data_IF_920449076392
#
_entry.id   IF_920449076392
#
_cell.length_a   1.000
_cell.length_b   1.000
_cell.length_c   1.000
_cell.angle_alpha   90.00
_cell.angle_beta   90.00
_cell.angle_gamma   90.00
#
_symmetry.space_group_name_H-M   'P 1'
#
loop_
_entity.id
_entity.type
_entity.pdbx_description
1 polymer ?
#
# COMPACT_ATOMS: atom_id res chain seq x y z
N UNK A 1 -27.65 102.70 9.90
CA UNK A 1 -26.29 103.47 11.28
C UNK A 1 -25.12 102.57 11.27
N UNK A 2 -24.15 102.92 9.99
CA UNK A 2 -22.68 101.90 10.80
C UNK A 2 -22.29 100.54 10.26
N UNK A 3 -20.98 99.96 9.86
CA UNK A 3 -20.16 100.59 8.80
C UNK A 3 -19.55 99.46 8.08
N UNK A 4 -18.44 99.42 7.62
CA UNK A 4 -18.24 97.98 6.79
C UNK A 4 -16.95 97.73 7.20
N UNK A 5 -15.80 96.91 6.91
CA UNK A 5 -15.95 95.73 7.58
C UNK A 5 -13.96 94.99 7.90
N UNK A 6 -13.70 93.81 7.98
CA UNK A 6 -13.28 93.31 6.60
C UNK A 6 -12.74 91.65 6.74
N UNK A 7 -12.71 90.96 5.56
CA UNK A 7 -11.74 89.38 5.44
C UNK A 7 -11.38 88.58 6.12
N UNK A 8 -10.92 87.13 6.24
CA UNK A 8 -10.32 86.97 5.11
C UNK A 8 -10.56 85.19 4.57
N UNK A 9 -10.22 85.20 3.05
CA UNK A 9 -9.87 83.50 2.71
C UNK A 9 -10.54 82.55 3.12
N UNK A 10 -10.68 80.90 2.30
CA UNK A 10 -9.63 80.73 0.59
C UNK A 10 -10.81 79.99 0.29
N UNK A 11 -11.45 79.96 -0.97
CA UNK A 11 -10.82 78.70 -1.84
C UNK A 11 -11.50 77.62 -1.78
N UNK A 12 -12.33 76.45 -2.68
CA UNK A 12 -12.59 76.13 -3.94
C UNK A 12 -13.75 75.31 -4.00
N UNK A 13 -14.64 75.64 -4.74
CA UNK A 13 -15.42 74.08 -5.48
C UNK A 13 -15.20 72.75 -6.46
N UNK A 14 -15.55 72.18 -5.99
CA UNK A 14 -15.93 71.07 -7.45
C UNK A 14 -17.15 70.29 -6.85
N UNK A 15 -17.65 70.46 -8.30
CA UNK A 15 -19.01 69.77 -8.09
C UNK A 15 -18.96 68.31 -9.02
N UNK A 16 -19.36 67.25 -8.77
CA UNK A 16 -19.72 66.21 -9.56
C UNK A 16 -20.92 65.30 -8.86
N UNK A 17 -22.00 65.29 -10.20
CA UNK A 17 -23.43 64.64 -9.97
C UNK A 17 -23.11 63.90 -9.61
N UNK A 18 -24.39 63.14 -9.20
CA UNK A 18 -24.67 61.60 -9.26
C UNK A 18 -25.74 61.31 -10.27
N UNK A 19 -25.54 60.48 -11.39
CA UNK A 19 -26.74 59.68 -11.92
C UNK A 19 -26.46 58.07 -12.28
N UNK A 20 -27.35 57.32 -11.29
CA UNK A 20 -27.40 56.02 -11.54
C UNK A 20 -27.68 55.09 -12.33
N UNK A 21 -27.04 54.16 -13.15
CA UNK A 21 -27.42 52.99 -13.89
C UNK A 21 -27.12 51.88 -13.60
N UNK A 22 -28.08 50.71 -13.09
CA UNK A 22 -28.79 49.80 -13.00
C UNK A 22 -27.94 48.56 -13.08
N UNK A 23 -28.42 47.96 -12.15
CA UNK A 23 -27.92 46.15 -11.84
C UNK A 23 -28.46 45.29 -13.43
N UNK A 24 -27.73 44.24 -13.13
CA UNK A 24 -27.65 42.89 -13.75
C UNK A 24 -26.52 42.00 -13.76
N UNK A 25 -26.61 40.69 -12.56
CA UNK A 25 -26.00 39.69 -12.80
C UNK A 25 -25.57 38.28 -12.23
N UNK A 26 -26.65 37.24 -12.32
CA UNK A 26 -25.96 36.31 -12.08
C UNK A 26 -25.49 35.62 -10.27
N UNK A 27 -26.89 35.02 -10.03
CA UNK A 27 -26.88 33.96 -8.72
C UNK A 27 -26.21 32.94 -9.59
N UNK A 28 -24.54 32.48 -9.88
CA UNK A 28 -24.16 31.45 -10.02
C UNK A 28 -23.88 31.01 -9.10
N UNK A 29 -24.11 30.00 -8.43
CA UNK A 29 -23.50 29.38 -6.95
C UNK A 29 -21.94 28.44 -7.88
N UNK A 30 -21.18 29.85 -8.44
CA UNK A 30 -19.99 29.20 -8.42
C UNK A 30 -19.07 28.39 -7.52
N UNK A 31 -19.02 27.00 -7.23
CA UNK A 31 -17.93 26.17 -6.39
C UNK A 31 -17.00 27.34 -6.54
N UNK A 32 -16.33 28.42 -5.96
CA UNK A 32 -15.02 29.36 -6.50
C UNK A 32 -14.16 28.06 -6.00
N UNK A 33 -13.14 27.48 -7.17
CA UNK A 33 -12.53 26.64 -6.88
C UNK A 33 -11.61 27.10 -6.18
N UNK A 34 -11.21 26.44 -4.98
CA UNK A 34 -10.54 26.52 -4.13
C UNK A 34 -8.94 26.86 -4.59
N UNK A 35 -8.20 28.14 -4.32
CA UNK A 35 -6.90 28.28 -4.64
C UNK A 35 -6.05 26.94 -4.39
N UNK A 36 -4.99 26.46 -5.40
CA UNK A 36 -4.29 25.50 -5.79
C UNK A 36 -3.84 25.19 -4.73
N UNK A 37 -3.00 26.54 -3.55
CA UNK A 37 -2.14 26.31 -2.36
C UNK A 37 -2.97 25.81 -1.58
N UNK A 38 -4.28 25.94 -1.06
CA UNK A 38 -4.97 25.09 -0.16
C UNK A 38 -5.52 23.83 -0.51
N UNK A 39 -5.32 23.57 -1.96
CA UNK A 39 -5.53 21.81 -2.14
C UNK A 39 -4.18 21.22 -1.71
N UNK A 40 -3.43 21.56 -1.75
CA UNK A 40 -2.00 21.36 -1.18
C UNK A 40 -2.06 20.97 -0.03
N UNK A 41 -2.35 21.68 1.00
CA UNK A 41 -2.81 21.87 2.17
C UNK A 41 -3.75 20.58 2.84
N UNK A 42 -4.87 20.16 1.55
CA UNK A 42 -5.34 18.95 1.91
C UNK A 42 -4.97 17.82 1.43
N UNK A 43 -3.92 17.85 0.72
CA UNK A 43 -3.14 16.70 0.22
C UNK A 43 -2.21 16.20 1.72
N UNK A 44 -1.81 17.24 2.49
CA UNK A 44 -1.06 16.68 4.32
C UNK A 44 -2.19 15.72 4.73
N UNK A 45 -0.95 14.78 5.90
CA UNK A 45 -1.47 13.55 6.30
C UNK A 45 -1.92 12.62 5.41
N UNK A 46 -2.17 12.61 4.27
CA UNK A 46 -2.25 11.31 3.13
C UNK A 46 -1.59 10.91 2.44
N UNK A 47 -2.25 9.50 2.27
CA UNK A 47 -1.51 8.49 1.61
C UNK A 47 -2.24 8.15 -0.04
N UNK A 48 -1.71 8.34 -0.91
CA UNK A 48 -2.79 7.93 -2.07
C UNK A 48 -1.77 6.49 -2.77
N UNK A 49 -2.31 5.77 -3.31
CA UNK A 49 -1.94 4.21 -4.26
C UNK A 49 -2.56 4.30 -5.32
N UNK A 50 -1.28 4.11 -6.13
CA UNK A 50 -1.86 4.14 -7.99
C UNK A 50 -2.98 2.92 -8.22
N UNK A 51 -4.21 3.75 -8.96
CA UNK A 51 -4.85 2.77 -9.74
C UNK A 51 -4.18 2.72 -11.17
N UNK A 52 -4.12 3.59 -11.60
CA UNK A 52 -3.44 3.59 -13.26
C UNK A 52 -2.18 4.52 -13.26
N UNK A 53 -1.42 3.84 -14.41
CA UNK A 53 -0.15 4.59 -14.99
C UNK A 53 -0.15 4.63 -16.09
N UNK A 54 -0.16 5.57 -16.62
CA UNK A 54 0.39 5.87 -18.20
C UNK A 54 1.46 6.40 -18.82
N UNK A 55 2.30 6.27 -19.60
CA UNK A 55 3.37 7.08 -20.32
C UNK A 55 3.41 6.87 -22.22
N UNK A 56 3.81 8.11 -22.24
CA UNK A 56 2.83 8.98 -23.84
C UNK A 56 1.24 8.55 -23.91
N UNK A 57 0.39 8.52 -22.75
CA UNK A 57 -1.34 7.71 -23.40
C UNK A 57 -1.22 6.58 -23.40
N UNK A 58 -0.09 5.78 -23.26
CA UNK A 58 0.10 4.03 -22.99
C UNK A 58 0.12 3.84 -21.47
N UNK A 59 -0.82 2.91 -21.38
CA UNK A 59 -0.51 1.88 -19.60
C UNK A 59 0.65 1.31 -19.67
N UNK A 60 1.20 1.97 -18.28
CA UNK A 60 2.18 1.26 -18.10
C UNK A 60 1.95 0.22 -17.21
N UNK A 61 2.39 -1.09 -17.09
CA UNK A 61 2.42 -2.05 -16.16
C UNK A 61 3.51 -1.95 -14.98
N UNK A 62 3.25 -1.70 -13.90
CA UNK A 62 4.28 -1.99 -12.56
C UNK A 62 4.86 -3.70 -12.56
N UNK A 63 5.77 -3.55 -12.25
CA UNK A 63 6.10 -4.93 -11.12
C UNK A 63 4.81 -6.07 -10.90
N UNK A 64 4.64 -6.91 -11.37
CA UNK A 64 3.29 -7.77 -10.63
C UNK A 64 3.30 -7.55 -8.72
N UNK A 65 2.43 -7.75 -7.93
CA UNK A 65 2.23 -7.36 -6.55
C UNK A 65 3.28 -5.99 -6.10
N UNK A 66 3.18 -4.66 -7.11
CA UNK A 66 3.38 -3.81 -6.77
C UNK A 66 2.54 -2.61 -7.31
N UNK A 67 2.56 -1.83 -6.33
CA UNK A 67 1.99 -0.41 -6.62
C UNK A 67 2.54 0.87 -5.75
N UNK A 68 2.55 1.72 -6.82
CA UNK A 68 2.81 3.28 -6.42
C UNK A 68 1.97 4.08 -4.62
N UNK A 69 3.03 4.17 -4.47
CA UNK A 69 2.40 4.84 -2.87
C UNK A 69 3.17 6.06 -3.11
N UNK A 70 2.56 7.20 -2.78
CA UNK A 70 2.61 8.71 -1.92
C UNK A 70 1.88 8.97 -0.97
N UNK A 71 3.12 9.19 0.17
CA UNK A 71 2.15 9.75 1.71
C UNK A 71 3.08 11.05 1.54
N UNK A 72 1.74 11.89 1.68
CA UNK A 72 2.38 13.27 2.43
C UNK A 72 2.35 13.44 3.23
N UNK A 73 3.32 13.19 4.60
CA UNK A 73 3.46 13.26 5.88
C UNK A 73 2.47 14.80 6.68
N UNK A 74 2.22 14.70 7.86
CA UNK A 74 1.53 15.55 8.21
C UNK A 74 3.12 16.70 8.10
N UNK A 75 4.18 16.49 8.96
CA UNK A 75 5.35 17.67 8.79
C UNK A 75 6.33 17.90 7.79
N UNK A 76 5.34 17.66 6.40
CA UNK A 76 5.85 18.17 5.14
C UNK A 76 6.53 17.88 4.40
N UNK A 77 6.69 16.05 4.47
CA UNK A 77 7.67 15.35 3.59
C UNK A 77 7.23 14.80 2.79
N UNK A 78 7.40 13.87 1.43
CA UNK A 78 7.00 12.78 0.72
C UNK A 78 7.47 12.03 1.36
N UNK A 79 6.69 10.78 1.37
CA UNK A 79 7.63 9.45 1.23
C UNK A 79 6.71 8.62 0.07
N UNK A 80 7.78 7.99 -0.72
CA UNK A 80 7.05 7.29 -1.64
C UNK A 80 7.71 6.04 -2.41
N UNK A 81 7.03 5.36 -2.71
CA UNK A 81 7.53 3.31 -2.91
C UNK A 81 7.50 3.49 -4.13
N UNK A 82 7.70 2.51 -5.10
CA UNK A 82 7.42 1.76 -6.22
C UNK A 82 7.48 0.26 -5.93
N UNK A 83 8.16 -0.13 -5.02
CA UNK A 83 8.02 -1.78 -4.94
C UNK A 83 9.38 -2.19 -4.39
N UNK A 84 10.28 -1.73 -4.21
CA UNK A 84 11.41 -1.59 -3.47
C UNK A 84 12.04 -0.83 -2.38
N UNK A 85 12.43 0.11 -3.07
CA UNK A 85 12.89 1.27 -2.27
C UNK A 85 11.79 2.20 -2.13
N UNK A 86 12.07 2.96 -0.35
CA UNK A 86 11.61 3.94 0.03
C UNK A 86 12.52 5.09 0.01
N UNK A 87 11.49 6.29 -1.10
CA UNK A 87 12.30 7.15 -1.25
C UNK A 87 11.56 8.53 -0.40
N UNK A 88 12.26 9.26 0.39
CA UNK A 88 12.01 10.29 1.02
C UNK A 88 12.07 11.98 0.84
N UNK A 89 12.07 13.08 0.85
CA UNK A 89 12.08 14.61 0.82
C UNK A 89 11.62 15.31 1.73
N UNK A 90 11.67 16.29 1.82
CA UNK A 90 10.84 17.77 2.10
C UNK A 90 10.37 17.79 0.63
N UNK A 91 8.85 18.13 0.88
CA UNK A 91 7.92 18.44 -0.27
C UNK A 91 7.53 20.09 -0.13
N UNK A 92 7.14 20.65 -1.32
CA UNK A 92 6.89 22.13 -1.22
C UNK A 92 5.61 21.24 -2.41
N UNK A 93 4.04 22.20 -2.44
CA UNK A 93 3.23 21.50 -3.41
C UNK A 93 2.44 22.59 -3.82
N UNK A 94 2.84 24.14 -3.66
CA UNK A 94 3.03 25.16 -4.31
C UNK A 94 2.49 25.34 -5.49
N UNK A 95 2.05 25.89 -6.57
CA UNK A 95 1.65 26.52 -7.65
C UNK A 95 1.57 25.21 -8.93
N UNK A 96 0.87 24.26 -7.91
CA UNK A 96 0.17 22.90 -8.57
C UNK A 96 1.47 22.06 -8.69
N UNK A 97 2.33 21.70 -8.64
CA UNK A 97 3.75 20.94 -8.53
C UNK A 97 4.29 20.31 -7.32
N UNK A 98 4.43 18.93 -7.53
CA UNK A 98 5.17 18.19 -6.39
C UNK A 98 6.77 18.90 -6.43
N UNK A 99 7.22 19.66 -5.25
CA UNK A 99 8.78 19.77 -5.44
C UNK A 99 9.05 19.31 -4.23
N UNK A 100 10.30 18.46 -4.65
CA UNK A 100 10.75 17.54 -3.52
C UNK A 100 12.15 18.02 -3.26
N UNK A 101 12.45 18.18 -2.22
CA UNK A 101 13.97 18.83 -2.08
C UNK A 101 14.79 17.73 -1.59
N UNK A 102 15.83 17.73 -1.76
CA UNK A 102 16.87 16.55 -1.12
C UNK A 102 16.48 14.84 -1.44
N UNK A 103 15.63 14.57 -2.24
CA UNK A 103 15.31 13.40 -2.64
C UNK A 103 16.32 11.85 -2.07
N UNK A 104 16.21 11.33 -0.90
CA UNK A 104 17.23 10.38 -0.77
C UNK A 104 16.27 8.96 -0.60
N UNK A 105 16.77 7.74 -1.18
CA UNK A 105 16.15 6.60 -1.25
C UNK A 105 17.44 5.35 -0.12
N UNK A 106 16.70 4.93 -0.02
CA UNK A 106 17.25 3.34 0.60
C UNK A 106 18.03 2.73 -0.29
N UNK A 107 19.31 1.97 -0.05
CA UNK A 107 19.62 1.05 -1.15
C UNK A 107 19.41 -0.37 -0.90
N UNK A 108 18.75 -0.65 -0.89
CA UNK A 108 18.17 -2.63 -0.40
C UNK A 108 18.09 -2.81 -1.46
N UNK A 109 18.68 -3.86 -1.97
CA UNK A 109 19.14 -4.68 -3.53
C UNK A 109 17.80 -5.86 -3.42
N UNK A 110 17.35 -5.20 -4.88
CA UNK A 110 16.24 -6.18 -5.38
C UNK A 110 16.55 -6.31 -6.67
N UNK A 111 15.61 -7.23 -7.20
CA UNK A 111 15.31 -7.62 -8.69
C UNK A 111 15.57 -6.73 -9.85
N UNK A 112 16.23 -6.35 -10.44
CA UNK A 112 16.29 -5.06 -12.10
C UNK A 112 15.26 -4.65 -12.61
N UNK A 113 14.33 -5.40 -12.19
CA UNK A 113 12.79 -4.90 -12.52
C UNK A 113 12.03 -3.82 -11.57
N UNK A 114 12.69 -3.98 -10.44
CA UNK A 114 11.94 -3.18 -9.31
C UNK A 114 13.18 -1.96 -8.80
N UNK A 115 14.33 -2.43 -9.71
CA UNK A 115 15.43 -0.96 -9.25
C UNK A 115 14.73 -0.54 -10.33
N UNK A 116 14.35 -0.95 -11.43
CA UNK A 116 14.37 0.22 -12.65
C UNK A 116 12.84 0.65 -12.81
N UNK A 117 11.67 0.32 -11.96
CA UNK A 117 10.49 0.53 -11.54
C UNK A 117 10.85 1.99 -10.17
N UNK A 118 11.63 2.06 -9.21
CA UNK A 118 12.36 3.14 -8.24
C UNK A 118 12.63 3.76 -9.10
N UNK A 119 13.76 3.71 -9.82
CA UNK A 119 14.34 5.09 -11.07
C UNK A 119 13.31 5.32 -11.62
N UNK A 120 12.26 4.94 -12.11
CA UNK A 120 11.09 5.43 -12.84
C UNK A 120 10.84 6.83 -12.58
N UNK A 121 10.36 6.45 -10.31
CA UNK A 121 9.19 6.83 -9.94
C UNK A 121 10.36 8.39 -9.55
N UNK A 122 11.34 7.98 -9.16
CA UNK A 122 12.37 8.90 -8.70
C UNK A 122 13.00 9.96 -9.82
N UNK A 123 12.65 9.56 -10.88
CA UNK A 123 12.93 10.50 -12.22
C UNK A 123 11.50 11.16 -12.53
N UNK A 124 10.47 10.70 -12.20
CA UNK A 124 9.15 11.78 -12.33
C UNK A 124 9.41 12.40 -10.66
N UNK A 125 9.51 12.87 -9.88
CA UNK A 125 9.58 13.05 -8.63
C UNK A 125 10.87 14.35 -9.24
N UNK A 126 11.77 13.60 -9.61
CA UNK A 126 13.17 14.76 -9.68
C UNK A 126 12.84 15.83 -10.85
N UNK A 127 11.71 15.99 -12.05
CA UNK A 127 10.88 16.77 -12.60
C UNK A 127 9.79 17.82 -12.51
N UNK A 128 9.57 17.41 -10.93
CA UNK A 128 8.56 18.85 -10.39
C UNK A 128 7.05 18.50 -11.07
N UNK A 129 6.55 16.90 -11.32
CA UNK A 129 5.45 16.95 -11.43
C UNK A 129 4.38 17.77 -11.17
N UNK A 130 3.26 18.11 -12.31
CA UNK A 130 2.19 18.91 -12.04
C UNK A 130 1.13 17.39 -11.32
N UNK A 131 0.36 18.49 -10.34
CA UNK A 131 -0.91 17.74 -9.48
C UNK A 131 -2.00 18.12 -9.49
N UNK A 132 -3.20 17.34 -9.67
CA UNK A 132 -4.37 17.96 -9.17
C UNK A 132 -5.35 17.05 -8.46
N UNK A 133 -5.72 17.54 -7.39
CA UNK A 133 -6.90 17.20 -6.45
C UNK A 133 -8.17 17.43 -6.43
N UNK A 134 -8.89 16.20 -6.87
CA UNK A 134 -9.95 15.63 -7.18
C UNK A 134 -11.20 14.79 -6.03
N UNK A 135 -11.09 15.72 -4.73
CA UNK A 135 -11.58 14.71 -3.61
C UNK A 135 -10.77 13.52 -3.32
N UNK A 136 -11.01 12.55 -3.38
CA UNK A 136 -9.92 11.46 -3.05
C UNK A 136 -9.28 10.89 -4.20
N UNK A 137 -9.10 11.61 -5.48
CA UNK A 137 -8.01 11.05 -6.92
C UNK A 137 -7.33 12.62 -6.60
N UNK A 138 -6.27 11.98 -6.37
CA UNK A 138 -4.64 12.18 -7.35
C UNK A 138 -4.18 11.84 -8.57
N UNK A 139 -3.85 13.25 -8.81
CA UNK A 139 -3.22 13.05 -10.34
C UNK A 139 -1.73 13.81 -10.45
N UNK A 140 -1.03 12.87 -10.73
CA UNK A 140 0.61 13.23 -10.93
C UNK A 140 0.76 13.24 -12.21
N UNK A 141 0.94 14.25 -13.19
CA UNK A 141 2.02 13.99 -14.21
C UNK A 141 3.03 15.19 -14.73
N UNK A 142 3.51 14.20 -15.49
CA UNK A 142 5.12 14.86 -15.97
C UNK A 142 5.90 14.26 -16.54
N UNK A 143 6.58 14.39 -17.12
CA UNK A 143 7.69 13.81 -18.80
C UNK A 143 6.92 13.14 -19.40
N UNK A 144 5.61 13.07 -20.01
CA UNK A 144 5.04 12.28 -20.31
C UNK A 144 4.34 10.65 -19.60
N UNK A 145 4.44 10.91 -18.19
CA UNK A 145 3.83 10.00 -17.41
C UNK A 145 3.07 10.97 -16.81
N UNK A 146 1.52 9.47 -16.78
CA UNK A 146 0.55 10.00 -15.87
C UNK A 146 0.30 9.41 -14.96
N UNK A 147 0.08 9.51 -13.68
CA UNK A 147 0.25 8.37 -12.53
C UNK A 147 -1.37 9.12 -11.79
N UNK A 148 -2.63 8.21 -11.74
CA UNK A 148 -3.65 8.03 -11.30
C UNK A 148 -3.47 7.82 -9.60
N UNK A 149 -3.55 8.07 -8.72
CA UNK A 149 -4.17 7.74 -7.44
C UNK A 149 -5.48 7.99 -6.86
N UNK A 150 -5.68 6.74 -5.66
CA UNK A 150 -6.93 7.08 -4.84
C UNK A 150 -6.26 6.74 -3.57
N UNK A 151 -6.96 8.05 -2.98
CA UNK A 151 -6.74 8.29 -1.21
C UNK A 151 -6.63 6.33 -0.56
N UNK A 152 -6.22 6.29 0.22
CA UNK A 152 -5.48 4.74 0.92
C UNK A 152 -6.48 4.32 1.75
N UNK A 153 -7.61 4.80 2.19
CA UNK A 153 -8.31 4.53 2.70
C UNK A 153 -9.47 4.30 1.92
N UNK A 154 -9.76 4.68 0.73
CA UNK A 154 -10.72 4.08 -0.39
C UNK A 154 -10.41 2.87 -0.90
N UNK A 155 -8.88 3.22 -1.48
CA UNK A 155 -8.21 2.33 -2.72
C UNK A 155 -7.50 0.75 -1.86
N UNK A 156 -7.95 1.16 -0.04
CA UNK A 156 -7.18 -0.33 1.04
C UNK A 156 -7.85 -0.25 2.10
N UNK A 157 -9.00 0.09 2.12
CA UNK A 157 -9.81 0.32 3.45
C UNK A 157 -9.10 -0.61 4.88
N UNK A 158 -9.05 0.14 5.88
CA UNK A 158 -8.43 -0.73 6.86
C UNK A 158 -9.40 -1.83 7.58
N UNK A 159 -9.34 -3.02 7.88
CA UNK A 159 -10.11 -3.91 8.11
C UNK A 159 -10.40 -4.27 9.55
N UNK A 160 -11.48 -4.44 10.28
CA UNK A 160 -11.78 -4.34 11.40
C UNK A 160 -11.09 -5.10 12.29
N UNK A 161 -10.56 -4.51 13.38
CA UNK A 161 -9.81 -5.64 14.73
C UNK A 161 -10.39 -6.09 15.17
N UNK A 162 -11.66 -5.81 14.68
CA UNK A 162 -12.89 -7.22 16.03
C UNK A 162 -13.41 -7.29 14.82
N UNK A 163 -13.35 -9.07 15.01
CA UNK A 163 -14.30 -9.98 13.40
C UNK A 163 -12.75 -10.71 12.66
N UNK A 164 -11.83 -9.83 12.45
CA UNK A 164 -10.85 -10.51 11.70
C UNK A 164 -10.01 -11.26 11.87
N UNK A 165 -9.64 -12.59 11.81
CA UNK A 165 -8.64 -13.14 11.75
C UNK A 165 -7.28 -12.84 11.59
N UNK A 166 -6.33 -12.54 12.34
CA UNK A 166 -4.92 -11.94 11.88
C UNK A 166 -3.97 -13.36 11.74
N UNK A 167 -3.32 -13.37 10.83
CA UNK A 167 -2.21 -14.19 10.93
C UNK A 167 -0.95 -13.42 11.39
N UNK A 168 -0.09 -14.05 12.14
CA UNK A 168 1.33 -13.54 12.48
C UNK A 168 2.47 -13.73 11.90
N UNK A 169 2.75 -12.52 11.06
CA UNK A 169 4.02 -12.26 10.07
C UNK A 169 5.44 -12.08 10.50
N UNK A 170 5.53 -11.30 11.04
CA UNK A 170 6.44 -10.52 11.67
C UNK A 170 6.65 -10.75 13.22
N UNK A 171 8.01 -10.78 13.80
CA UNK A 171 8.19 -10.82 15.44
C UNK A 171 8.55 -9.52 15.51
N UNK A 172 8.40 -8.15 16.24
CA UNK A 172 9.95 -7.07 16.48
C UNK A 172 10.31 -7.27 17.73
N UNK A 173 12.09 -7.21 17.78
CA UNK A 173 12.38 -7.27 19.05
C UNK A 173 13.33 -5.82 19.18
N UNK A 174 13.23 -4.67 19.81
CA UNK A 174 13.77 -3.93 19.70
C UNK A 174 13.66 -3.17 18.14
N UNK A 175 14.77 -2.80 17.83
CA UNK A 175 15.35 -2.40 16.39
C UNK A 175 15.53 -3.57 15.30
N UNK A 176 15.03 -4.67 15.78
CA UNK A 176 15.57 -6.08 14.92
C UNK A 176 14.15 -6.64 14.52
N UNK A 177 13.61 -6.86 13.19
CA UNK A 177 12.39 -7.44 12.44
C UNK A 177 12.61 -8.76 11.93
N UNK A 178 11.61 -9.79 12.84
CA UNK A 178 12.12 -11.28 11.90
C UNK A 178 10.69 -11.81 11.92
N UNK A 179 10.95 -11.79 9.99
CA UNK A 179 9.79 -12.92 9.15
C UNK A 179 9.40 -14.24 9.87
N UNK A 180 10.49 -14.98 10.93
CA UNK A 180 10.53 -16.30 10.72
C UNK A 180 9.33 -16.61 11.34
N UNK A 181 8.18 -16.22 11.30
CA UNK A 181 7.31 -17.08 11.78
C UNK A 181 6.54 -17.82 10.86
N UNK A 182 6.94 -17.67 9.82
CA UNK A 182 5.89 -18.60 8.25
C UNK A 182 7.08 -19.58 8.35
N UNK A 183 8.10 -19.15 8.91
CA UNK A 183 9.37 -20.30 8.51
C UNK A 183 10.01 -20.97 9.33
N UNK A 184 9.37 -21.49 10.45
CA UNK A 184 9.99 -22.22 11.79
C UNK A 184 9.66 -23.68 11.32
N UNK A 185 8.84 -24.08 10.63
CA UNK A 185 8.95 -24.94 9.55
C UNK A 185 7.49 -25.40 8.37
N UNK A 186 8.04 -26.15 7.36
CA UNK A 186 6.77 -26.21 6.66
C UNK A 186 5.33 -26.91 7.01
N UNK A 187 5.49 -27.51 8.24
CA UNK A 187 4.30 -28.11 8.34
C UNK A 187 3.93 -27.64 10.08
N UNK A 188 4.56 -26.63 10.49
CA UNK A 188 3.59 -25.68 11.63
C UNK A 188 2.75 -24.48 11.08
N UNK A 189 1.66 -25.02 11.72
CA UNK A 189 0.64 -24.02 11.75
C UNK A 189 0.82 -22.32 11.34
N UNK A 190 0.55 -21.69 11.18
CA UNK A 190 0.27 -20.43 10.98
C UNK A 190 0.02 -19.76 12.65
N UNK A 191 0.82 -18.99 13.27
CA UNK A 191 0.34 -18.33 14.59
C UNK A 191 -0.70 -17.19 14.30
N UNK A 192 -1.80 -17.20 14.56
CA UNK A 192 -2.66 -16.57 14.88
C UNK A 192 -3.39 -15.75 15.72
N UNK A 193 -4.24 -14.19 15.89
CA UNK A 193 -5.02 -13.56 16.57
C UNK A 193 -6.11 -13.35 16.20
N UNK A 194 -7.18 -13.46 16.58
CA UNK A 194 -8.36 -12.98 17.00
C UNK A 194 -9.15 -12.45 18.42
N UNK A 195 -9.78 -11.28 18.12
CA UNK A 195 -10.48 -10.37 18.71
C UNK A 195 -12.03 -10.66 18.52
N UNK A 196 -12.58 -11.24 18.95
CA UNK A 196 -13.99 -11.24 18.95
C UNK A 196 -15.07 -10.34 19.58
N UNK A 197 -16.29 -10.27 18.82
CA UNK A 197 -17.30 -10.14 19.50
C UNK A 197 -16.89 -10.07 21.14
N UNK A 198 -17.47 -8.95 21.78
CA UNK A 198 -17.45 -9.01 23.55
C UNK A 198 -16.36 -9.05 24.12
N UNK A 199 -15.30 -9.08 23.27
CA UNK A 199 -13.23 -8.74 23.69
C UNK A 199 -12.79 -9.65 24.10
N UNK A 200 -13.16 -11.34 23.80
CA UNK A 200 -12.23 -12.49 23.86
C UNK A 200 -11.61 -12.42 22.65
N UNK A 201 -10.46 -12.60 23.28
CA UNK A 201 -9.37 -13.40 22.98
C UNK A 201 -9.25 -14.42 21.70
N UNK A 202 -8.59 -14.97 21.09
CA UNK A 202 -8.31 -16.74 20.75
C UNK A 202 -7.44 -16.73 19.65
N UNK A 203 -6.36 -17.28 19.74
CA UNK A 203 -5.60 -17.92 18.91
C UNK A 203 -4.21 -18.69 19.12
N UNK A 204 -3.80 -18.73 17.99
CA UNK A 204 -2.45 -19.62 18.26
C UNK A 204 -0.84 -19.31 18.24
N UNK A 205 0.19 -19.69 18.62
CA UNK A 205 1.52 -19.64 18.94
C UNK A 205 2.21 -20.58 17.48
N UNK A 206 1.12 -21.28 17.25
CA UNK A 206 1.53 -22.54 15.74
C UNK A 206 1.68 -23.90 16.48
N UNK A 207 2.17 -23.59 18.32
CA UNK A 207 2.05 -24.90 18.87
C UNK A 207 1.36 -24.98 19.40
N UNK A 208 0.71 -23.82 19.92
CA UNK A 208 -0.28 -24.15 21.81
C UNK A 208 -0.86 -22.95 21.27
N UNK A 209 -2.68 -23.27 21.71
CA UNK A 209 -3.92 -22.61 21.65
C UNK A 209 -3.79 -21.47 22.94
N UNK A 210 -4.52 -20.25 22.39
CA UNK A 210 -4.27 -19.46 23.72
C UNK A 210 -5.73 -18.88 23.81
N UNK A 211 -6.17 -18.14 24.73
CA UNK A 211 -7.64 -17.64 24.53
C UNK A 211 -6.95 -16.56 26.15
N UNK A 212 -7.90 -15.33 25.65
CA UNK A 212 -7.82 -14.63 26.61
C UNK A 212 -8.97 -13.41 26.88
N UNK A 213 -8.64 -11.92 27.40
CA UNK A 213 -9.71 -11.02 27.07
C UNK A 213 -9.07 -9.77 26.39
N UNK A 214 -9.62 -8.51 25.67
CA UNK A 214 -9.14 -7.67 25.30
C UNK A 214 -10.40 -6.40 25.31
N UNK A 215 -9.55 -5.09 25.95
CA UNK A 215 -10.70 -3.87 25.76
C UNK A 215 -9.73 -3.21 24.69
N UNK A 216 -10.82 -2.77 23.75
CA UNK A 216 -10.48 -1.78 22.69
C UNK A 216 -10.41 -0.39 23.21
N UNK A 217 -9.72 0.49 23.29
CA UNK A 217 -9.82 2.20 23.48
C UNK A 217 -8.55 2.59 22.77
N UNK A 218 -9.25 3.44 21.81
CA UNK A 218 -8.49 4.62 21.06
C UNK A 218 -7.71 4.19 19.78
N UNK A 219 -6.62 4.25 19.78
CA UNK A 219 -5.22 3.22 19.24
C UNK A 219 -4.67 2.27 20.20
N UNK A 220 -5.31 1.60 21.37
CA UNK A 220 -4.60 1.12 22.42
C UNK A 220 -5.38 -0.35 22.72
N UNK A 221 -4.92 -1.37 22.53
CA UNK A 221 -5.21 -2.82 23.60
C UNK A 221 -5.08 -2.61 24.50
N UNK A 222 -5.50 -3.03 25.95
CA UNK A 222 -5.16 -3.54 26.69
C UNK A 222 -5.69 -5.27 26.88
N UNK A 223 -4.82 -6.22 26.98
CA UNK A 223 -5.45 -7.50 26.93
C UNK A 223 -5.21 -7.78 28.60
N UNK A 224 -6.27 -8.60 28.98
CA UNK A 224 -6.30 -9.41 30.06
C UNK A 224 -5.54 -10.30 30.30
N UNK A 225 -5.62 -11.50 31.60
CA UNK A 225 -4.95 -12.46 31.38
C UNK A 225 -5.25 -13.09 30.17
N UNK A 226 -3.99 -13.79 29.78
CA UNK A 226 -3.99 -14.48 28.28
C UNK A 226 -3.49 -15.87 28.80
N UNK A 227 -4.13 -17.16 28.53
CA UNK A 227 -3.56 -18.45 29.22
C UNK A 227 -3.83 -19.26 27.58
N UNK A 228 -2.64 -19.79 27.46
CA UNK A 228 -2.14 -21.51 26.81
C UNK A 228 -2.34 -22.30 27.10
N UNK A 229 -2.31 -23.21 26.24
CA UNK A 229 -2.40 -24.45 26.57
C UNK A 229 -0.59 -24.80 26.57
N UNK A 230 -0.58 -26.13 26.95
CA UNK A 230 1.10 -26.76 27.10
C UNK A 230 1.62 -28.07 26.68
N UNK A 231 1.22 -27.92 25.39
CA UNK A 231 2.35 -28.93 24.63
C UNK A 231 4.34 -28.23 24.91
N UNK A 232 4.29 -30.15 24.02
CA UNK A 232 5.39 -29.71 23.85
C UNK A 232 5.75 -29.42 22.80
N UNK A 233 7.34 -28.73 22.23
CA UNK A 233 7.33 -27.75 21.24
C UNK A 233 8.66 -28.19 20.50
N UNK A 234 9.36 -27.47 19.39
CA UNK A 234 11.02 -27.45 19.31
C UNK A 234 11.34 -26.27 19.32
N UNK A 235 12.39 -25.75 19.98
CA UNK A 235 12.74 -24.82 20.89
C UNK A 235 12.69 -23.47 20.43
N UNK A 236 12.74 -23.34 19.04
CA UNK A 236 12.73 -22.48 18.29
C UNK A 236 10.92 -21.89 18.19
N UNK A 237 10.14 -22.65 17.99
CA UNK A 237 8.38 -22.67 17.95
C UNK A 237 8.32 -22.36 19.26
N UNK A 238 9.18 -22.46 20.51
CA UNK A 238 8.78 -22.24 21.94
C UNK A 238 9.37 -20.56 21.77
N UNK A 239 10.17 -20.09 21.39
CA UNK A 239 10.58 -18.87 21.52
C UNK A 239 9.59 -17.59 20.80
N UNK A 240 8.98 -18.83 19.46
CA UNK A 240 7.88 -17.82 19.06
C UNK A 240 6.55 -17.56 19.59
N UNK A 241 6.16 -18.84 20.51
CA UNK A 241 5.59 -18.53 21.14
C UNK A 241 5.45 -17.76 22.55
N UNK A 242 6.56 -17.58 23.53
CA UNK A 242 7.49 -16.50 24.34
C UNK A 242 7.33 -15.51 23.84
N UNK A 243 7.40 -15.17 22.35
CA UNK A 243 7.33 -13.54 22.15
C UNK A 243 5.70 -13.30 21.70
N UNK A 244 5.16 -13.74 21.56
CA UNK A 244 3.84 -13.63 21.10
C UNK A 244 3.08 -13.19 22.42
N UNK A 245 3.19 -14.23 23.09
CA UNK A 245 2.64 -14.38 24.36
C UNK A 245 3.17 -12.97 25.30
N UNK A 246 4.32 -12.61 25.15
CA UNK A 246 4.68 -11.45 25.39
C UNK A 246 4.43 -10.29 25.40
N UNK A 247 3.66 -9.73 23.99
CA UNK A 247 3.29 -8.80 23.10
C UNK A 247 2.19 -8.94 23.53
N UNK A 248 1.22 -9.84 24.00
CA UNK A 248 0.05 -9.95 24.40
C UNK A 248 -0.54 -9.36 26.15
N UNK A 249 0.50 -9.19 26.45
CA UNK A 249 0.35 -9.05 28.19
C UNK A 249 0.25 -7.73 28.52
N UNK A 250 -1.31 -7.40 28.63
CA UNK A 250 -1.07 -5.71 29.06
C UNK A 250 -1.15 -5.24 28.35
N UNK A 251 -0.71 -3.68 28.22
CA UNK A 251 -1.26 -2.71 26.93
C UNK A 251 -0.38 -2.68 25.75
N UNK A 252 -0.55 -2.33 24.75
CA UNK A 252 -0.57 -2.27 23.36
C UNK A 252 -1.08 -1.04 22.91
N UNK A 253 0.05 -0.56 22.16
CA UNK A 253 -0.60 0.17 20.75
C UNK A 253 -0.72 -0.47 19.46
N UNK A 254 -1.60 -0.21 19.05
CA UNK A 254 -2.11 -0.74 17.53
C UNK A 254 -2.31 -0.31 16.19
N UNK A 255 -2.09 -0.36 15.35
CA UNK A 255 -2.41 0.59 14.44
C UNK A 255 -2.78 -0.37 12.73
N UNK A 256 -3.61 -0.33 12.05
CA UNK A 256 -4.11 -0.80 11.12
C UNK A 256 -4.11 -0.17 9.45
N UNK A 257 -3.54 -1.18 8.90
CA UNK A 257 -3.08 -0.17 7.31
C UNK A 257 -3.95 -1.24 6.45
N UNK A 258 -5.28 -1.00 6.10
CA UNK A 258 -6.23 -2.14 4.72
C UNK A 258 -5.62 -3.31 5.00
N UNK A 259 -4.51 -4.55 5.00
CA UNK A 259 -5.00 -5.72 5.31
C UNK A 259 -3.71 -6.40 6.73
N UNK A 260 -3.09 -4.60 6.96
CA UNK A 260 -1.94 -5.32 7.98
C UNK A 260 -2.34 -4.74 9.32
N UNK A 261 -2.42 -5.55 10.66
CA UNK A 261 -2.05 -4.90 12.19
C UNK A 261 -1.08 -4.64 12.32
N UNK A 262 -0.66 -3.59 13.08
CA UNK A 262 0.94 -3.46 13.92
C UNK A 262 0.40 -3.39 15.61
N UNK A 263 1.44 -4.37 16.11
CA UNK A 263 0.80 -4.25 17.44
C UNK A 263 2.27 -3.81 18.52
N UNK A 264 2.57 -2.97 18.74
CA UNK A 264 3.56 -2.31 19.79
C UNK A 264 3.51 -2.33 21.36
N UNK A 265 4.47 -3.12 21.55
CA UNK A 265 4.02 -3.55 23.34
C UNK A 265 5.40 -2.23 23.38
N UNK A 266 5.07 -1.52 24.76
CA UNK A 266 6.34 -0.55 25.47
C UNK A 266 7.13 -1.43 25.80
N UNK A 267 7.25 -2.42 26.24
CA UNK A 267 8.72 -3.57 26.47
C UNK A 267 9.53 -3.49 25.19
N UNK A 268 9.53 -2.99 24.31
CA UNK A 268 9.72 -3.00 22.89
C UNK A 268 9.87 -4.29 22.08
N UNK A 269 9.18 -4.93 22.10
CA UNK A 269 8.51 -5.86 21.52
C UNK A 269 7.38 -5.80 20.56
N UNK A 270 6.91 -5.94 19.30
CA UNK A 270 5.65 -6.42 18.45
C UNK A 270 5.32 -7.28 17.61
N UNK A 271 4.39 -7.33 17.06
CA UNK A 271 4.19 -8.22 16.24
C UNK A 271 3.50 -7.29 14.68
N UNK A 272 3.74 -7.82 13.71
CA UNK A 272 3.37 -7.62 12.80
C UNK A 272 2.42 -8.20 11.85
N UNK A 273 1.33 -8.32 11.80
CA UNK A 273 -0.12 -9.64 11.32
C UNK A 273 -0.28 -9.30 9.67
N UNK A 274 -1.21 -9.79 8.95
CA UNK A 274 -1.96 -10.29 7.73
C UNK A 274 -3.55 -10.43 8.28
N UNK A 275 -4.28 -9.90 8.33
CA UNK A 275 -5.50 -10.65 7.42
C UNK A 275 -5.71 -11.75 7.02
N UNK A 276 -6.13 -12.49 7.53
CA UNK A 276 -6.63 -13.91 6.75
C UNK A 276 -7.72 -13.81 5.14
N UNK A 277 -7.28 -12.98 4.26
CA UNK A 277 -8.28 -12.86 3.39
C UNK A 277 -9.16 -14.01 2.78
N UNK A 278 -9.02 -15.23 3.34
CA UNK A 278 -10.08 -16.18 2.82
C UNK A 278 -11.10 -15.92 2.96
N UNK A 279 -11.65 -15.06 3.81
CA UNK A 279 -12.98 -14.90 4.82
C UNK A 279 -13.77 -13.79 3.91
N UNK A 280 -13.11 -12.83 3.21
CA UNK A 280 -13.08 -11.76 2.61
C UNK A 280 -13.84 -12.06 0.93
N UNK A 281 -13.08 -12.86 0.59
CA UNK A 281 -13.72 -13.28 -1.38
C UNK A 281 -15.01 -14.18 -0.97
N UNK A 282 -15.28 -14.69 -0.27
CA UNK A 282 -16.82 -15.26 -0.01
C UNK A 282 -17.49 -13.97 -0.11
N UNK A 283 -17.52 -12.99 0.29
CA UNK A 283 -18.96 -12.08 0.79
C UNK A 283 -18.79 -11.15 -0.46
N UNK A 284 -18.35 -11.23 -1.53
CA UNK A 284 -18.53 -10.51 -3.08
C UNK A 284 -19.19 -11.03 -4.07
N UNK A 285 -19.28 -12.16 -4.00
CA UNK A 285 -19.79 -13.10 -4.97
C UNK A 285 -21.34 -13.00 -4.85
N UNK A 286 -21.96 -12.53 -3.86
CA UNK A 286 -22.90 -13.16 -3.35
C UNK A 286 -24.16 -12.20 -3.88
N UNK A 287 -24.19 -11.00 -4.28
CA UNK A 287 -24.81 -10.22 -4.81
C UNK A 287 -24.71 -9.59 -6.37
N UNK A 288 -24.16 -11.01 -7.19
CA UNK A 288 -24.17 -11.02 -8.42
C UNK A 288 -24.73 -12.26 -8.28
N UNK A 289 -25.80 -12.86 -8.04
CA UNK A 289 -26.62 -14.12 -7.97
C UNK A 289 -28.17 -14.18 -8.14
N UNK A 290 -28.40 -12.54 -7.48
CA UNK A 290 -30.12 -12.41 -7.56
C UNK A 290 -30.53 -11.36 -8.61
N UNK A 291 -30.38 -10.90 -9.83
CA UNK A 291 -30.93 -10.42 -10.88
C UNK A 291 -30.58 -12.01 -11.87
N UNK A 292 -31.34 -11.99 -12.59
CA UNK A 292 -31.16 -12.75 -13.36
C UNK A 292 -32.52 -13.19 -13.66
N UNK A 293 -33.60 -12.93 -14.84
CA UNK A 293 -34.94 -12.66 -14.86
C UNK A 293 -35.47 -14.27 -15.19
N UNK A 294 -36.95 -14.35 -15.04
CA UNK A 294 -37.60 -15.87 -14.96
C UNK A 294 -37.61 -15.60 -16.75
N UNK A 295 -37.70 -17.29 -16.80
CA UNK A 295 -37.98 -17.43 -18.24
C UNK A 295 -38.89 -18.64 -18.23
N UNK A 296 -40.23 -18.43 -18.62
CA UNK A 296 -41.44 -18.76 -18.97
C UNK A 296 -41.61 -20.48 -19.45
N UNK A 297 -42.28 -21.31 -18.69
CA UNK A 297 -42.34 -22.84 -19.22
C UNK A 297 -42.66 -22.74 -20.56
N UNK A 298 -42.08 -23.63 -21.16
CA UNK A 298 -42.30 -23.99 -22.48
C UNK A 298 -41.93 -24.45 -23.31
N UNK A 299 -41.42 -26.35 -22.83
CA UNK A 299 -41.52 -27.40 -24.14
C UNK A 299 -41.20 -28.64 -23.68
N UNK A 300 -42.10 -29.90 -23.21
CA UNK A 300 -42.17 -31.30 -23.10
C UNK A 300 -41.98 -31.60 -24.92
N UNK A 301 -40.63 -32.29 -25.24
CA UNK A 301 -40.87 -33.14 -26.38
C UNK A 301 -39.84 -34.17 -26.02
N UNK A 302 -39.45 -35.36 -26.10
CA UNK A 302 -39.42 -36.66 -26.46
C UNK A 302 -37.98 -36.76 -27.80
N UNK A 303 -36.79 -37.43 -27.05
CA UNK A 303 -37.12 -38.47 -28.18
C UNK A 303 -36.16 -39.78 -26.85
N UNK A 304 -36.55 -41.09 -26.81
CA UNK A 304 -35.82 -42.08 -26.62
C UNK A 304 -34.96 -41.99 -27.68
N UNK A 305 -33.99 -43.29 -27.38
CA UNK A 305 -33.49 -44.71 -27.74
C UNK A 305 -32.05 -44.91 -28.21
N UNK A 306 -31.68 -46.13 -27.62
CA UNK A 306 -30.62 -46.62 -28.26
C UNK A 306 -29.11 -46.74 -27.76
N UNK A 307 -28.74 -47.69 -26.99
CA UNK A 307 -27.70 -48.42 -27.13
C UNK A 307 -27.19 -49.08 -27.93
N UNK A 308 -25.63 -49.27 -28.40
CA UNK A 308 -24.87 -50.24 -28.52
C UNK A 308 -23.44 -50.04 -28.62
N UNK A 309 -22.31 -50.35 -27.62
CA UNK A 309 -21.95 -51.85 -27.68
C UNK A 309 -20.39 -52.19 -29.00
N UNK A 310 -19.55 -52.90 -28.47
CA UNK A 310 -18.64 -53.50 -29.03
C UNK A 310 -17.70 -52.51 -30.02
N UNK A 311 -16.29 -52.33 -29.99
CA UNK A 311 -15.05 -53.35 -29.64
C UNK A 311 -13.60 -52.93 -30.56
N UNK A 312 -12.85 -53.40 -30.36
CA UNK A 312 -10.95 -53.00 -30.70
C UNK A 312 -10.86 -53.93 -31.77
N UNK A 313 -9.85 -53.88 -32.17
CA UNK A 313 -8.59 -53.22 -32.29
C UNK A 313 -7.72 -52.83 -33.49
N UNK A 314 -6.52 -52.30 -32.91
CA UNK A 314 -4.49 -53.13 -33.37
C UNK A 314 -4.37 -51.65 -34.56
N UNK A 315 -2.99 -51.38 -33.74
CA UNK A 315 -1.73 -51.22 -34.57
C UNK A 315 -1.29 -50.58 -35.56
N UNK A 316 0.22 -50.02 -36.20
CA UNK A 316 1.57 -49.46 -35.13
C UNK A 316 2.26 -48.37 -35.72
N UNK A 317 3.23 -48.36 -35.07
CA UNK A 317 4.95 -47.84 -35.47
C UNK A 317 5.07 -46.25 -35.73
N UNK A 318 6.60 -45.95 -35.04
CA UNK A 318 6.98 -44.86 -35.55
C UNK A 318 8.13 -44.41 -34.69
N UNK A 319 9.03 -44.96 -33.85
CA UNK A 319 10.26 -44.35 -33.10
C UNK A 319 10.88 -44.24 -33.89
N UNK A 320 11.91 -43.35 -34.00
CA UNK A 320 13.42 -42.70 -34.72
C UNK A 320 14.15 -42.38 -33.43
N UNK A 321 15.34 -43.51 -33.36
CA UNK A 321 16.31 -43.11 -32.40
C UNK A 321 17.49 -41.90 -33.36
N UNK A 322 18.15 -41.08 -32.15
CA UNK A 322 19.42 -41.11 -32.20
C UNK A 322 20.34 -40.05 -32.92
N UNK A 323 21.05 -39.08 -32.02
CA UNK A 323 22.42 -38.45 -32.89
C UNK A 323 23.10 -38.16 -31.62
N UNK A 324 24.24 -38.89 -30.86
CA UNK A 324 25.13 -38.66 -29.87
C UNK A 324 26.10 -38.21 -31.03
N UNK A 325 27.15 -37.07 -30.72
CA UNK A 325 28.44 -36.71 -30.46
C UNK A 325 29.00 -35.89 -30.13
N UNK A 326 30.59 -36.23 -29.25
CA UNK A 326 31.58 -35.78 -28.67
C UNK A 326 32.63 -35.76 -29.76
N UNK A 327 33.72 -34.58 -29.90
CA UNK A 327 34.93 -34.49 -29.71
C UNK A 327 35.49 -33.46 -29.26
N UNK A 328 36.81 -33.88 -29.19
CA UNK A 328 38.28 -33.11 -28.54
C UNK A 328 38.34 -31.11 -29.23
N UNK A 329 39.28 -30.96 -28.55
CA UNK A 329 40.24 -29.83 -28.66
C UNK A 329 41.31 -29.41 -27.46
N UNK A 330 42.42 -29.59 -27.60
CA UNK A 330 43.54 -29.41 -26.38
C UNK A 330 44.10 -28.13 -27.12
N UNK A 331 44.96 -27.39 -25.94
CA UNK A 331 45.77 -26.08 -26.40
C UNK A 331 46.26 -25.35 -24.64
N UNK A 332 47.60 -26.60 -24.68
CA UNK A 332 48.45 -25.58 -24.32
C UNK A 332 49.18 -24.19 -24.45
N UNK A 333 49.97 -23.31 -24.00
CA UNK A 333 50.73 -23.12 -22.53
C UNK A 333 50.98 -21.46 -22.76
N UNK A 334 51.24 -21.16 -21.28
CA UNK A 334 52.76 -20.30 -21.26
C UNK A 334 52.16 -19.98 -19.42
N UNK A 335 53.45 -19.87 -18.96
CA UNK A 335 54.00 -19.82 -17.73
C UNK A 335 54.55 -18.34 -17.55
N UNK A 336 54.14 -17.65 -16.82
CA UNK A 336 55.55 -16.82 -16.34
C UNK A 336 55.39 -16.62 -14.43
N UNK A 337 56.54 -16.79 -14.13
CA UNK A 337 56.66 -17.24 -13.04
C UNK A 337 57.32 -14.63 -12.38
N UNK A 338 56.84 -14.18 -11.24
CA UNK A 338 57.65 -12.98 -10.96
C UNK A 338 57.15 -12.73 -9.51
N UNK A 339 57.73 -13.41 -8.54
CA UNK A 339 57.87 -12.71 -6.86
C UNK A 339 58.08 -11.30 -6.90
N UNK A 340 57.68 -10.28 -6.17
CA UNK A 340 58.62 -10.21 -4.94
C UNK A 340 57.89 -8.50 -4.55
N UNK A 341 58.22 -8.75 -3.16
CA UNK A 341 58.30 -7.34 -2.38
C UNK A 341 57.01 -6.68 -1.91
N UNK A 342 56.53 -5.97 -0.74
CA UNK A 342 56.98 -6.01 0.84
C UNK A 342 56.72 -4.64 1.21
N UNK A 343 56.57 -4.78 2.03
CA UNK A 343 56.15 -3.53 3.70
C UNK A 343 55.88 -1.84 2.79
N UNK A 344 54.96 -0.98 3.30
CA UNK A 344 55.21 -0.57 4.30
C UNK A 344 54.19 -0.06 5.47
N UNK A 345 54.57 -0.28 6.73
CA UNK A 345 53.37 0.26 7.90
C UNK A 345 53.80 1.87 7.49
N UNK A 346 52.85 2.70 8.67
CA UNK A 346 52.56 4.30 8.40
C UNK A 346 51.03 4.48 9.04
#
# INVERSE_FOLDING_TARGET
>A
MRLLPPSWARRASVVLAAAFLLSACGAGTGVVAAPEDSQGEEMRGRTFLSTEVTTGGKPRQLVDGTRVRLAFTEDGRLVADAGCNSMQGTVDLGEGTIAVDNLAATEIGCHQALHEQDAWLAELLARRPTWRLEGDRLVVSGGGTTLTLLDRRIADPDRPLVGTLWIVDTLIDGEVASSTVSTVGADTPDATLQIVEEGAVLGSTGCNQFRGSATVSGSTITFGEVIATRRACEPEVTKVERHILAVLDGEVRFGIEGGQLRLDHPGGKGLVLRADDAGAQGATDDDSARNDDGATDDDRARNDDRATDDGSPAAPDGAGANGTGADEATGEADEATGEDSAENAG
#
